data_IF_382349009044
#
_entry.id   IF_382349009044
#
_cell.length_a   1.000
_cell.length_b   1.000
_cell.length_c   1.000
_cell.angle_alpha   90.00
_cell.angle_beta   90.00
_cell.angle_gamma   90.00
#
_symmetry.space_group_name_H-M   'P 1'
#
loop_
_entity.id
_entity.type
_entity.pdbx_description
1 polymer ?
#
# COMPACT_ATOMS: atom_id res chain seq x y z
N UNK A 1 29.20 -19.37 -1.57
CA UNK A 1 27.95 -20.66 -1.42
C UNK A 1 28.34 -20.48 0.26
N UNK A 2 26.98 -20.45 1.20
CA UNK A 2 27.34 -20.85 2.30
C UNK A 2 26.61 -21.86 2.87
N UNK A 3 27.21 -22.57 3.75
CA UNK A 3 26.66 -23.87 3.90
C UNK A 3 26.52 -24.42 5.50
N UNK A 4 25.13 -24.54 6.04
CA UNK A 4 24.92 -24.33 7.49
C UNK A 4 25.64 -25.44 7.97
N UNK A 5 26.64 -25.68 9.09
CA UNK A 5 26.70 -26.46 9.55
C UNK A 5 26.08 -27.36 10.38
N UNK A 6 25.01 -27.07 10.74
CA UNK A 6 24.15 -27.99 11.43
C UNK A 6 23.28 -28.66 10.71
N UNK A 7 22.46 -28.23 9.86
CA UNK A 7 21.62 -28.69 8.49
C UNK A 7 22.07 -29.25 7.12
N UNK A 8 23.54 -28.73 7.32
CA UNK A 8 23.97 -29.36 5.55
C UNK A 8 24.05 -28.33 4.32
N UNK A 9 22.52 -27.75 5.08
CA UNK A 9 21.81 -26.77 3.88
C UNK A 9 22.71 -25.96 3.34
N UNK A 10 22.29 -25.90 2.21
CA UNK A 10 23.10 -25.12 0.96
C UNK A 10 22.66 -24.14 0.64
N UNK A 11 22.93 -22.74 0.56
CA UNK A 11 22.55 -21.56 -0.32
C UNK A 11 23.36 -20.69 -0.84
N UNK A 12 22.64 -20.30 -2.22
CA UNK A 12 23.70 -19.31 -2.57
C UNK A 12 23.85 -18.08 -2.12
N UNK A 13 24.86 -17.66 -1.87
CA UNK A 13 25.02 -16.35 -1.34
C UNK A 13 25.12 -15.01 -2.68
N UNK A 14 24.12 -14.14 -1.84
CA UNK A 14 23.44 -13.44 -2.86
C UNK A 14 24.69 -12.34 -2.57
N UNK A 15 25.76 -12.02 -3.24
CA UNK A 15 26.81 -10.76 -3.06
C UNK A 15 26.56 -9.31 -2.94
N UNK A 16 25.38 -9.08 -3.19
CA UNK A 16 25.03 -8.11 -2.64
C UNK A 16 23.13 -7.87 -2.63
N UNK A 17 22.68 -8.63 -1.59
CA UNK A 17 21.00 -8.30 -1.33
C UNK A 17 20.52 -7.28 -1.87
N UNK A 18 21.12 -6.33 -1.20
CA UNK A 18 20.45 -4.54 -1.62
C UNK A 18 20.11 -4.24 -2.46
N UNK A 19 21.36 -4.77 -3.59
CA UNK A 19 22.18 -4.29 -5.11
C UNK A 19 20.51 -5.03 -5.98
N UNK A 20 21.08 -6.48 -5.43
CA UNK A 20 20.10 -7.52 -6.13
C UNK A 20 18.31 -7.27 -5.66
N UNK A 21 17.76 -6.47 -5.23
CA UNK A 21 16.67 -6.09 -4.85
C UNK A 21 16.34 -4.70 -5.65
N UNK A 22 17.25 -3.71 -5.79
CA UNK A 22 17.16 -2.39 -6.54
C UNK A 22 16.29 -2.99 -8.06
N UNK A 23 17.92 -3.97 -8.53
CA UNK A 23 17.64 -4.34 -10.08
C UNK A 23 16.52 -5.17 -10.36
N UNK A 24 16.31 -5.99 -9.40
CA UNK A 24 14.44 -6.68 -9.72
C UNK A 24 13.83 -5.27 -9.71
N UNK A 25 13.87 -4.41 -8.89
CA UNK A 25 12.29 -3.49 -8.47
C UNK A 25 12.44 -2.43 -10.36
N UNK A 26 13.98 -1.99 -10.21
CA UNK A 26 13.76 -1.74 -11.82
C UNK A 26 13.14 -2.37 -13.03
N UNK A 27 13.44 -3.58 -12.81
CA UNK A 27 13.20 -4.32 -13.70
C UNK A 27 11.23 -4.24 -14.10
N UNK A 28 10.87 -4.76 -12.94
CA UNK A 28 9.47 -4.68 -12.49
C UNK A 28 8.79 -3.83 -12.53
N UNK A 29 9.31 -2.01 -12.45
CA UNK A 29 9.17 -0.76 -13.16
C UNK A 29 8.65 -0.63 -14.53
N UNK A 30 9.84 -1.51 -15.13
CA UNK A 30 9.61 -1.27 -16.77
C UNK A 30 8.79 -2.04 -17.75
N UNK A 31 8.35 -3.08 -16.86
CA UNK A 31 7.28 -4.29 -17.80
C UNK A 31 6.31 -3.52 -18.34
N UNK A 32 5.56 -3.93 -19.53
CA UNK A 32 4.02 -3.36 -20.11
C UNK A 32 2.75 -3.74 -19.39
N UNK A 33 3.22 -4.63 -18.77
CA UNK A 33 1.44 -5.39 -17.64
C UNK A 33 1.60 -4.49 -16.80
N UNK A 34 0.60 -4.84 -16.45
CA UNK A 34 -0.08 -4.66 -14.85
C UNK A 34 0.87 -5.39 -13.77
N UNK A 35 1.23 -4.85 -12.78
CA UNK A 35 1.46 -5.74 -11.29
C UNK A 35 1.00 -6.38 -10.97
N UNK A 36 1.22 -7.93 -10.61
CA UNK A 36 0.64 -8.97 -9.94
C UNK A 36 0.79 -8.55 -7.97
N UNK A 37 0.16 -9.24 -7.74
CA UNK A 37 0.42 -9.09 -5.70
C UNK A 37 1.57 -9.15 -5.32
N UNK A 38 2.28 -10.41 -6.17
CA UNK A 38 3.86 -10.64 -5.47
C UNK A 38 4.47 -9.56 -6.07
N UNK A 39 4.54 -8.66 -7.19
CA UNK A 39 5.39 -7.58 -7.24
C UNK A 39 5.31 -6.22 -6.42
N UNK A 40 3.49 -6.10 -6.46
CA UNK A 40 3.26 -5.47 -5.71
C UNK A 40 4.14 -5.38 -4.13
N UNK A 41 3.99 -6.59 -4.05
CA UNK A 41 4.14 -6.62 -2.11
C UNK A 41 5.70 -6.88 -2.03
N UNK A 42 6.85 -7.00 -3.41
CA UNK A 42 8.02 -7.43 -3.29
C UNK A 42 8.70 -5.88 -3.07
N UNK A 43 8.14 -4.90 -4.38
CA UNK A 43 8.29 -3.36 -4.67
C UNK A 43 7.73 -2.70 -2.83
N UNK A 44 7.13 -3.10 -2.17
CA UNK A 44 6.91 -2.31 -0.93
C UNK A 44 8.03 -2.49 -0.25
N UNK A 45 8.36 -4.13 -0.22
CA UNK A 45 9.37 -4.55 0.78
C UNK A 45 10.82 -4.02 0.05
N UNK A 46 10.80 -4.06 -1.13
CA UNK A 46 12.22 -3.27 -1.42
C UNK A 46 12.39 -1.66 -0.96
N UNK A 47 11.47 -1.17 -0.94
CA UNK A 47 11.65 0.65 -0.13
C UNK A 47 11.43 0.15 1.22
N UNK A 48 11.38 -0.28 1.80
CA UNK A 48 11.35 -1.02 3.02
C UNK A 48 9.87 0.09 3.95
N UNK A 49 8.62 -0.09 3.25
CA UNK A 49 7.55 0.84 3.75
C UNK A 49 6.67 -0.08 4.41
N UNK A 50 6.08 0.67 5.35
CA UNK A 50 4.55 -0.28 5.94
C UNK A 50 3.73 -0.23 5.01
N UNK A 51 2.57 -1.00 5.15
CA UNK A 51 1.43 -0.91 4.32
C UNK A 51 0.97 0.45 4.85
N UNK A 52 1.03 1.34 5.67
CA UNK A 52 0.09 2.16 6.23
C UNK A 52 1.25 3.74 5.43
N UNK A 53 2.16 3.42 5.02
CA UNK A 53 3.31 4.15 4.93
C UNK A 53 2.97 4.28 3.30
N UNK A 54 2.66 3.62 3.02
CA UNK A 54 2.72 2.94 1.36
C UNK A 54 1.04 3.94 0.61
N UNK A 55 0.16 3.40 1.70
CA UNK A 55 -1.10 3.32 1.42
C UNK A 55 -0.90 5.76 1.38
N UNK A 56 -0.86 6.15 2.50
CA UNK A 56 -0.25 7.17 2.48
C UNK A 56 0.59 8.03 1.37
N UNK A 57 1.35 7.24 0.74
CA UNK A 57 2.25 7.74 -0.47
C UNK A 57 1.21 7.51 -1.82
N UNK A 58 0.33 6.58 -1.74
CA UNK A 58 -0.89 6.68 -2.90
C UNK A 58 -1.63 7.22 -2.87
N UNK A 59 -1.88 8.03 -1.27
CA UNK A 59 -3.30 8.21 -1.35
C UNK A 59 -4.37 7.41 -1.48
N UNK A 60 -4.10 6.20 -1.02
CA UNK A 60 -5.00 4.65 -0.81
C UNK A 60 -5.72 4.53 0.24
N UNK A 61 -6.45 3.50 0.42
CA UNK A 61 -6.53 2.82 1.96
C UNK A 61 -5.81 1.47 2.25
N UNK A 62 -5.88 2.18 3.68
CA UNK A 62 -4.45 0.45 3.74
C UNK A 62 -4.75 -1.00 3.23
N UNK A 63 -6.41 -0.69 3.24
CA UNK A 63 -6.85 -2.05 3.30
C UNK A 63 -6.84 -2.10 1.88
N UNK A 64 -6.66 -1.36 1.00
CA UNK A 64 -6.82 -1.73 -0.58
C UNK A 64 -4.94 -2.20 -0.87
N UNK A 65 -4.12 -1.57 -0.26
CA UNK A 65 -2.38 -2.29 -0.36
C UNK A 65 -3.01 -3.86 -0.05
N UNK A 66 -3.44 -3.86 1.38
CA UNK A 66 -3.28 -5.24 1.91
C UNK A 66 -4.30 -6.33 1.08
N UNK A 67 -5.15 -5.47 0.19
CA UNK A 67 -6.21 -6.01 -0.98
C UNK A 67 -5.62 -6.91 -2.50
N UNK A 68 -4.40 -5.80 -2.69
CA UNK A 68 -3.68 -6.10 -3.65
C UNK A 68 -2.75 -7.04 -3.61
N UNK A 69 -1.92 -6.96 -2.09
CA UNK A 69 -1.00 -7.87 -1.60
C UNK A 69 -1.33 -9.43 -1.72
N UNK A 70 -2.56 -9.42 -0.72
CA UNK A 70 -3.21 -10.91 -0.80
C UNK A 70 -3.90 -11.76 -1.66
N UNK A 71 -4.00 -10.66 -3.05
CA UNK A 71 -4.61 -11.51 -4.82
C UNK A 71 -5.97 -11.40 -4.14
N UNK A 72 -6.81 -10.21 -3.29
CA UNK A 72 -8.43 -10.20 -3.19
C UNK A 72 -8.63 -9.62 -3.91
N UNK A 73 -7.45 -8.70 -4.82
CA UNK A 73 -8.06 -7.78 -5.57
C UNK A 73 -7.62 -7.11 -6.70
N UNK A 74 -7.36 -6.90 -7.73
CA UNK A 74 -6.30 -6.55 -8.81
C UNK A 74 -6.04 -5.21 -8.42
N UNK A 75 -4.62 -4.34 -8.80
CA UNK A 75 -4.34 -3.05 -8.26
C UNK A 75 -5.29 -2.13 -9.35
N UNK A 76 -5.67 -1.14 -9.42
CA UNK A 76 -6.13 -0.40 -10.65
C UNK A 76 -5.22 0.46 -11.51
N UNK A 77 -5.42 0.69 -13.01
CA UNK A 77 -4.41 0.67 -13.72
C UNK A 77 -3.63 2.18 -13.20
N UNK A 78 -4.33 3.27 -12.56
CA UNK A 78 -4.06 4.62 -12.15
C UNK A 78 -3.05 4.72 -10.80
N UNK A 79 -3.17 3.35 -9.85
CA UNK A 79 -2.90 3.05 -8.79
C UNK A 79 -1.42 2.44 -9.59
N UNK A 80 -1.11 1.65 -10.15
CA UNK A 80 -0.61 0.92 -10.83
C UNK A 80 0.96 2.03 -11.24
N UNK A 81 0.25 2.90 -11.97
CA UNK A 81 1.23 3.90 -12.93
C UNK A 81 1.51 4.84 -11.24
N UNK A 82 0.81 5.02 -10.69
CA UNK A 82 1.36 5.91 -9.56
C UNK A 82 2.70 5.40 -8.40
N UNK A 83 2.53 3.96 -8.46
CA UNK A 83 3.20 3.11 -7.56
C UNK A 83 4.77 2.55 -8.26
N UNK A 84 4.94 2.99 -9.61
CA UNK A 84 5.61 2.83 -10.67
C UNK A 84 6.34 4.20 -10.42
N UNK A 85 5.76 5.36 -10.66
CA UNK A 85 6.36 6.31 -10.58
C UNK A 85 6.74 7.39 -8.93
N UNK A 86 6.32 6.25 -7.84
CA UNK A 86 7.05 6.95 -6.73
C UNK A 86 8.03 5.81 -6.63
N UNK A 87 7.77 4.66 -7.53
CA UNK A 87 8.85 4.07 -7.14
C UNK A 87 10.58 4.43 -7.99
N UNK A 88 9.84 5.00 -9.06
CA UNK A 88 11.30 5.84 -9.91
C UNK A 88 11.74 6.81 -9.55
N UNK A 89 11.04 7.69 -8.93
CA UNK A 89 11.79 8.85 -7.52
C UNK A 89 12.55 8.20 -6.24
N UNK A 90 12.01 7.34 -6.00
CA UNK A 90 12.91 7.20 -4.63
C UNK A 90 14.54 6.26 -5.18
N UNK A 91 14.16 5.01 -6.72
CA UNK A 91 15.39 4.73 -6.95
C UNK A 91 16.15 5.79 -7.48
N UNK A 92 15.67 6.68 -8.07
CA UNK A 92 16.89 8.07 -9.03
C UNK A 92 16.89 8.78 -7.52
N UNK A 93 16.65 8.83 -6.74
CA UNK A 93 17.07 10.04 -6.08
C UNK A 93 16.78 9.67 -4.16
N UNK A 94 18.35 8.78 -4.41
CA UNK A 94 18.87 8.38 -3.30
C UNK A 94 18.84 8.79 -1.63
N UNK A 95 18.67 11.01 -1.78
CA UNK A 95 18.45 11.30 -0.56
C UNK A 95 16.94 11.23 -0.07
N UNK A 96 15.80 11.14 -0.94
CA UNK A 96 14.84 10.25 -0.52
C UNK A 96 14.93 8.94 0.46
N UNK A 97 16.00 8.43 0.29
CA UNK A 97 15.99 6.73 0.96
C UNK A 97 15.95 7.19 3.03
N UNK A 98 16.46 8.72 3.53
CA UNK A 98 16.65 8.35 4.59
C UNK A 98 15.86 9.74 5.38
N UNK A 99 15.81 10.58 4.59
CA UNK A 99 15.19 11.78 5.22
C UNK A 99 14.01 12.72 5.46
N UNK A 100 13.73 12.49 3.70
CA UNK A 100 12.29 13.08 3.18
C UNK A 100 11.12 12.32 3.47
N UNK A 101 10.68 10.97 3.47
CA UNK A 101 9.35 10.47 3.51
C UNK A 101 8.98 10.58 5.11
N UNK A 102 9.80 11.17 6.18
CA UNK A 102 9.11 11.17 7.32
C UNK A 102 8.80 12.81 7.34
N UNK A 103 9.21 13.82 6.81
CA UNK A 103 9.00 15.21 6.74
C UNK A 103 8.15 15.77 5.51
N UNK A 104 7.90 14.64 4.33
CA UNK A 104 7.03 15.49 3.50
C UNK A 104 5.28 14.45 3.49
N UNK A 105 5.63 13.28 4.41
CA UNK A 105 4.53 13.15 5.32
C UNK A 105 3.51 14.37 6.25
N UNK A 106 4.33 14.97 7.06
CA UNK A 106 4.21 16.38 7.99
C UNK A 106 3.51 17.26 7.04
N UNK A 107 4.70 17.65 6.25
CA UNK A 107 4.53 18.82 5.44
C UNK A 107 3.85 18.76 4.79
N UNK A 108 3.12 17.87 3.50
CA UNK A 108 1.87 17.80 3.10
C UNK A 108 0.72 17.61 3.40
N UNK A 109 0.61 17.32 5.11
CA UNK A 109 -0.86 16.73 5.50
C UNK A 109 -0.66 17.07 7.18
N UNK A 110 -0.59 18.85 7.32
CA UNK A 110 -0.52 18.75 8.58
C UNK A 110 -1.67 18.47 9.29
N UNK A 111 -1.61 17.93 10.44
CA UNK A 111 -2.78 17.21 11.18
C UNK A 111 -3.56 15.74 10.77
N UNK A 112 -3.06 15.71 9.67
CA UNK A 112 -4.07 14.15 9.41
C UNK A 112 -3.38 13.01 10.57
N UNK A 113 -4.21 12.64 11.67
CA UNK A 113 -4.19 12.09 12.71
C UNK A 113 -4.65 10.56 12.44
N UNK A 114 -4.35 9.61 11.33
CA UNK A 114 -4.79 8.48 10.53
C UNK A 114 -5.33 7.51 11.83
N UNK A 115 -4.16 7.05 12.60
CA UNK A 115 -4.45 6.39 13.91
C UNK A 115 -5.77 6.71 14.35
N UNK A 116 -6.39 8.05 14.38
CA UNK A 116 -7.95 8.25 15.06
C UNK A 116 -8.69 8.34 14.19
N UNK A 117 -8.71 8.25 13.01
CA UNK A 117 -9.80 7.22 11.88
C UNK A 117 -9.68 5.79 11.93
N UNK A 118 -10.26 4.58 12.80
CA UNK A 118 -10.62 3.97 12.93
C UNK A 118 -12.69 4.47 11.77
N UNK A 119 -12.80 3.89 10.69
CA UNK A 119 -14.03 4.31 10.27
C UNK A 119 -14.80 3.73 11.49
N UNK A 120 -15.45 4.55 11.54
CA UNK A 120 -16.92 3.85 12.82
C UNK A 120 -17.52 2.79 11.90
N UNK A 121 -17.61 1.73 12.81
CA UNK A 121 -18.43 0.69 11.66
C UNK A 121 -19.59 1.13 11.40
N UNK A 122 -19.26 1.00 9.74
CA UNK A 122 -20.62 1.37 8.92
C UNK A 122 -21.84 1.05 10.05
N UNK A 123 -23.32 1.90 10.44
CA UNK A 123 -24.15 1.76 10.72
C UNK A 123 -25.10 1.21 9.89
N UNK A 124 -25.04 -0.45 10.50
CA UNK A 124 -26.00 -1.45 10.00
C UNK A 124 -26.96 -0.47 8.91
N UNK A 125 -27.22 -0.34 7.90
CA UNK A 125 -28.97 0.03 7.41
C UNK A 125 -29.61 -1.22 7.25
N UNK A 126 -30.60 -1.23 8.53
CA UNK A 126 -31.66 -2.42 8.71
C UNK A 126 -32.78 -1.95 7.68
N UNK A 127 -32.78 -1.91 6.40
CA UNK A 127 -34.02 -1.28 5.56
C UNK A 127 -35.08 -2.64 6.04
N UNK A 128 -35.98 -1.88 6.56
CA UNK A 128 -37.03 -2.38 6.96
C UNK A 128 -38.11 -2.17 6.09
N UNK A 129 -38.57 -3.24 5.44
CA UNK A 129 -39.53 -3.01 4.27
C UNK A 129 -41.02 -2.09 4.51
N UNK A 130 -40.77 -0.86 3.61
CA UNK A 130 -41.63 0.15 4.01
C UNK A 130 -42.91 -0.30 3.68
N UNK A 131 -44.62 -0.77 4.02
CA UNK A 131 -45.47 -1.44 2.77
C UNK A 131 -45.77 0.24 2.04
N UNK A 132 -45.67 -0.22 0.70
CA UNK A 132 -46.45 0.88 -0.19
C UNK A 132 -47.04 1.66 -0.10
N UNK A 133 -47.02 3.02 0.24
CA UNK A 133 -47.37 4.15 -0.54
C UNK A 133 -47.04 5.40 0.05
N UNK A 134 -46.26 6.31 -1.08
CA UNK A 134 -46.13 8.07 -1.30
C UNK A 134 -46.30 8.87 0.31
N UNK A 135 -45.36 8.61 0.71
CA UNK A 135 -44.04 10.11 1.14
C UNK A 135 -43.49 10.46 2.12
N UNK A 136 -41.53 10.71 1.11
CA UNK A 136 -40.72 10.61 1.88
C UNK A 136 -40.62 11.85 2.80
N UNK A 137 -40.16 11.78 4.43
CA UNK A 137 -39.93 12.45 4.97
C UNK A 137 -38.74 12.15 5.26
N UNK A 138 -37.65 13.18 5.18
CA UNK A 138 -36.03 13.05 5.70
C UNK A 138 -36.11 13.48 7.28
N UNK A 139 -36.31 12.44 8.30
CA UNK A 139 -35.44 12.96 9.74
C UNK A 139 -34.32 13.04 10.01
N UNK A 140 -33.35 13.70 10.46
CA UNK A 140 -32.16 13.70 10.93
C UNK A 140 -32.31 13.90 12.56
N UNK A 141 -32.13 12.46 13.29
CA UNK A 141 -31.91 12.34 14.89
C UNK A 141 -30.84 12.99 14.97
N UNK A 142 -30.41 13.77 16.28
CA UNK A 142 -29.52 14.32 16.91
C UNK A 142 -28.62 13.39 17.81
N UNK A 143 -27.33 13.01 17.57
CA UNK A 143 -26.53 12.42 18.64
C UNK A 143 -26.91 12.74 19.78
N UNK A 144 -27.25 12.15 21.05
CA UNK A 144 -26.97 12.55 22.66
C UNK A 144 -25.31 12.01 22.95
#
# INVERSE_FOLDING_TARGET
>A
MFVCLNCKGQAAVLPDANLASELIAETLIQQCFKLNYEEVRFLRKSMRLREDELALLLRVKPTDIFSWENKITEIDSLDDLRLRLLIIDIIKNPLFKKIELKLKLADIFGNCDYRKSRPNPIPKIILKPVPTHFNFRIEVAKPT
#
